data_IF_969890528253
#
_entry.id   IF_969890528253
#
_cell.length_a   1.000
_cell.length_b   1.000
_cell.length_c   1.000
_cell.angle_alpha   90.00
_cell.angle_beta   90.00
_cell.angle_gamma   90.00
#
_symmetry.space_group_name_H-M   'P 1'
#
loop_
_entity.id
_entity.type
_entity.pdbx_description
1 polymer ?
#
# COMPACT_ATOMS: atom_id res chain seq x y z
N UNK A 1 -19.28 -6.07 11.29
CA UNK A 1 -18.76 -4.95 10.06
C UNK A 1 -17.52 -4.97 10.43
N UNK A 2 -16.63 -4.93 11.24
CA UNK A 2 -15.08 -5.51 10.95
C UNK A 2 -14.87 -6.14 10.75
N UNK A 3 -15.38 -7.26 10.38
CA UNK A 3 -15.16 -8.76 9.55
C UNK A 3 -14.61 -8.38 8.36
N UNK A 4 -15.64 -7.77 7.86
CA UNK A 4 -15.58 -7.87 6.32
C UNK A 4 -14.57 -6.73 5.42
N UNK A 5 -14.71 -6.14 5.59
CA UNK A 5 -13.56 -4.92 5.15
C UNK A 5 -11.97 -5.40 5.56
N UNK A 6 -12.04 -5.72 6.70
CA UNK A 6 -10.34 -6.62 6.81
C UNK A 6 -10.09 -7.87 6.31
N UNK A 7 -11.35 -8.51 5.62
CA UNK A 7 -11.53 -9.97 4.88
C UNK A 7 -10.91 -9.01 3.34
N UNK A 8 -11.51 -7.55 3.02
CA UNK A 8 -11.42 -7.13 1.32
C UNK A 8 -10.04 -6.75 1.60
N UNK A 9 -9.16 -5.49 2.19
CA UNK A 9 -7.97 -5.57 1.99
C UNK A 9 -6.55 -6.51 2.35
N UNK A 10 -6.91 -7.59 2.38
CA UNK A 10 -5.92 -8.95 2.57
C UNK A 10 -6.81 -9.50 1.23
N UNK A 11 -7.27 -9.63 0.61
CA UNK A 11 -7.65 -10.36 -0.63
C UNK A 11 -6.84 -9.31 -1.43
N UNK A 12 -6.88 -7.95 -1.49
CA UNK A 12 -6.43 -7.47 -2.31
C UNK A 12 -4.97 -7.16 -2.46
N UNK A 13 -4.12 -7.03 -1.14
CA UNK A 13 -2.84 -7.70 -0.82
C UNK A 13 -2.39 -8.87 -1.54
N UNK A 14 -3.24 -9.95 -1.26
CA UNK A 14 -2.89 -11.52 -1.87
C UNK A 14 -3.06 -11.18 -3.44
N UNK A 15 -3.89 -10.41 -3.72
CA UNK A 15 -3.73 -10.43 -5.44
C UNK A 15 -2.36 -10.08 -6.20
N UNK A 16 -2.13 -8.50 -5.20
CA UNK A 16 -1.30 -8.11 -5.49
C UNK A 16 0.04 -8.50 -5.61
N UNK A 17 -0.21 -9.70 -4.15
CA UNK A 17 1.53 -10.20 -4.39
C UNK A 17 1.36 -11.79 -4.94
N UNK A 18 0.70 -12.11 -6.38
CA UNK A 18 0.71 -12.97 -7.07
C UNK A 18 1.04 -11.93 -8.67
N UNK A 19 0.91 -10.64 -8.53
CA UNK A 19 1.52 -10.35 -9.87
C UNK A 19 2.80 -10.29 -10.36
N UNK A 20 3.15 -10.77 -11.48
CA UNK A 20 4.75 -11.17 -11.72
C UNK A 20 5.60 -9.33 -11.50
N UNK A 21 5.32 -7.95 -11.65
CA UNK A 21 5.97 -6.94 -11.44
C UNK A 21 6.50 -7.12 -10.04
N UNK A 22 5.80 -7.70 -8.83
CA UNK A 22 5.49 -7.25 -7.85
C UNK A 22 6.71 -8.78 -7.02
N UNK A 23 5.84 -9.98 -7.57
CA UNK A 23 6.44 -11.45 -7.29
C UNK A 23 7.95 -11.26 -6.86
N UNK A 24 8.75 -10.40 -7.84
CA UNK A 24 10.17 -10.52 -8.52
C UNK A 24 11.12 -9.42 -7.13
N UNK A 25 10.15 -8.37 -6.72
CA UNK A 25 10.45 -7.17 -5.94
C UNK A 25 10.58 -7.62 -4.77
N UNK A 26 11.41 -7.64 -4.01
CA UNK A 26 11.55 -8.35 -2.74
C UNK A 26 11.16 -7.38 -1.87
N UNK A 27 11.69 -5.57 -1.96
CA UNK A 27 10.86 -4.91 -0.99
C UNK A 27 9.62 -4.72 -1.00
N UNK A 28 8.78 -4.73 -2.26
CA UNK A 28 7.42 -5.11 -1.70
C UNK A 28 7.02 -5.76 -1.34
N UNK A 29 7.15 -6.91 -1.47
CA UNK A 29 7.13 -8.34 -1.47
C UNK A 29 6.70 -8.35 0.00
N UNK A 30 8.00 -7.79 1.05
CA UNK A 30 8.18 -7.62 2.22
C UNK A 30 7.02 -6.87 2.62
N UNK A 31 6.90 -5.70 2.39
CA UNK A 31 6.13 -4.50 2.63
C UNK A 31 4.40 -5.09 2.43
N UNK A 32 3.81 -5.57 1.51
CA UNK A 32 2.71 -6.15 1.68
C UNK A 32 2.53 -7.78 2.54
N UNK A 33 3.53 -8.78 2.60
CA UNK A 33 3.31 -9.18 4.04
C UNK A 33 3.20 -9.04 4.99
N UNK A 34 4.09 -7.86 5.15
CA UNK A 34 3.71 -7.14 6.55
C UNK A 34 2.63 -6.51 7.17
N UNK A 35 2.20 -5.80 6.19
CA UNK A 35 0.94 -5.21 6.22
C UNK A 35 -0.81 -6.51 6.47
N UNK A 36 -0.31 -7.09 5.55
CA UNK A 36 -1.39 -8.39 5.54
C UNK A 36 -1.21 -9.16 6.48
N UNK A 37 -0.31 -9.73 7.34
CA UNK A 37 -0.28 -9.90 8.73
C UNK A 37 -0.91 -8.95 10.00
N UNK A 38 -0.47 -8.17 10.03
CA UNK A 38 -1.31 -6.73 10.95
C UNK A 38 -2.53 -6.82 10.36
N UNK A 39 -2.76 -6.22 8.87
CA UNK A 39 -4.34 -6.70 9.44
C UNK A 39 -5.10 -7.78 9.57
N UNK A 40 -4.55 -9.14 9.78
CA UNK A 40 -5.16 -10.04 9.80
C UNK A 40 -5.52 -10.33 11.36
N UNK A 41 -4.28 -9.72 12.34
CA UNK A 41 -4.43 -9.80 13.62
C UNK A 41 -5.40 -8.52 13.96
N UNK A 42 -5.87 -7.92 13.36
CA UNK A 42 -7.10 -6.50 13.49
C UNK A 42 -6.09 -5.31 14.00
N UNK A 43 -4.89 -5.07 14.21
CA UNK A 43 -4.11 -3.89 14.05
C UNK A 43 -4.46 -2.59 13.25
N UNK A 44 -5.67 -1.51 14.12
CA UNK A 44 -6.12 -0.64 13.77
C UNK A 44 -5.06 0.39 12.68
N UNK A 45 -4.04 0.59 12.79
CA UNK A 45 -3.11 1.52 12.07
C UNK A 45 -2.67 0.62 11.28
N UNK A 46 -2.85 -0.89 10.60
CA UNK A 46 -1.62 -1.58 9.87
C UNK A 46 -2.05 -0.56 7.86
N UNK A 47 -3.31 0.20 7.70
CA UNK A 47 -3.39 0.64 6.59
C UNK A 47 -2.97 1.56 6.89
N UNK A 48 -2.03 2.73 7.54
CA UNK A 48 -1.46 3.35 7.69
C UNK A 48 0.08 3.61 7.23
N UNK A 49 0.24 2.52 7.95
CA UNK A 49 1.74 1.85 8.12
C UNK A 49 1.90 1.11 7.07
N UNK A 50 1.33 0.39 6.38
CA UNK A 50 1.34 0.24 4.65
C UNK A 50 1.35 1.44 3.78
N UNK A 51 0.19 2.92 4.02
CA UNK A 51 1.00 4.07 3.13
C UNK A 51 1.59 4.53 3.36
N UNK A 52 2.29 4.44 4.64
CA UNK A 52 3.77 4.93 5.38
C UNK A 52 4.54 4.02 4.39
N UNK A 53 4.65 2.97 4.53
CA UNK A 53 5.85 1.99 3.81
C UNK A 53 5.68 1.95 2.42
N UNK A 54 4.68 1.71 1.64
CA UNK A 54 4.81 2.86 0.18
C UNK A 54 5.16 4.03 0.18
N UNK A 55 5.37 4.87 0.65
CA UNK A 55 5.52 6.03 0.69
C UNK A 55 7.29 6.51 0.97
N UNK A 56 7.85 5.66 1.43
CA UNK A 56 8.98 5.27 1.65
C UNK A 56 9.44 4.55 0.72
N UNK A 57 9.10 3.63 0.06
CA UNK A 57 9.18 2.51 -0.73
C UNK A 57 9.43 3.70 -2.55
N UNK A 58 8.46 4.68 -2.74
CA UNK A 58 8.41 5.71 -3.33
C UNK A 58 9.57 6.40 -3.72
N UNK A 59 9.72 7.12 -2.23
CA UNK A 59 11.11 7.97 -2.45
C UNK A 59 12.53 7.26 -2.41
N UNK A 60 12.49 5.99 -1.96
CA UNK A 60 13.58 5.37 -2.03
C UNK A 60 13.32 4.85 -3.72
N UNK A 61 13.14 4.44 -4.78
CA UNK A 61 12.81 4.37 -6.03
C UNK A 61 12.59 4.98 -7.11
N UNK A 62 13.28 6.71 -6.52
CA UNK A 62 12.71 7.55 -7.41
C UNK A 62 11.13 7.77 -7.56
N UNK A 63 9.93 7.57 -6.95
CA UNK A 63 8.85 7.76 -7.32
C UNK A 63 8.26 6.39 -8.80
N UNK A 64 8.94 5.66 -8.88
CA UNK A 64 8.99 4.83 -9.55
C UNK A 64 8.19 3.13 -9.36
N UNK A 65 7.17 2.58 -9.34
CA UNK A 65 6.57 1.57 -9.22
C UNK A 65 5.89 0.70 -9.83
N UNK A 66 4.94 -0.89 -9.93
CA UNK A 66 4.81 -1.66 -10.86
C UNK A 66 3.23 -1.10 -10.28
N UNK A 67 2.35 -1.14 -11.54
CA UNK A 67 1.37 -0.51 -12.04
C UNK A 67 -0.10 -1.35 -10.78
N UNK A 68 0.06 -2.29 -10.40
CA UNK A 68 -0.89 -2.38 -9.17
C UNK A 68 -0.55 -1.79 -7.55
N UNK A 69 0.80 -1.88 -7.51
CA UNK A 69 1.58 -0.55 -6.85
C UNK A 69 0.91 0.86 -6.77
N UNK A 70 0.70 1.24 -7.30
CA UNK A 70 -0.03 2.75 -7.67
C UNK A 70 -1.66 2.63 -7.78
N UNK A 71 -2.05 1.66 -8.33
CA UNK A 71 -3.44 1.27 -7.85
C UNK A 71 -4.18 1.16 -6.71
N UNK A 72 -3.63 0.55 -6.31
CA UNK A 72 -3.94 0.09 -4.40
C UNK A 72 -3.05 1.27 -3.56
N UNK A 73 -2.46 2.13 -3.79
CA UNK A 73 -1.87 3.21 -3.39
C UNK A 73 -3.09 3.97 -3.55
N UNK A 74 -3.53 4.43 -4.98
CA UNK A 74 -4.89 5.63 -5.04
C UNK A 74 -5.73 5.01 -4.10
N UNK A 75 -5.69 3.27 -4.19
CA UNK A 75 -7.95 3.01 -3.75
C UNK A 75 -7.41 3.75 -1.90
N UNK A 76 -6.14 3.34 -1.26
CA UNK A 76 -5.93 3.56 0.03
C UNK A 76 -6.10 5.26 0.40
N UNK A 77 -5.60 6.68 -0.82
CA UNK A 77 -5.63 7.37 -0.49
C UNK A 77 -7.56 8.31 -0.66
N UNK A 78 -8.25 7.32 -1.21
CA UNK A 78 -9.68 7.76 -1.38
C UNK A 78 -10.19 7.11 -0.17
N UNK A 79 -9.60 6.79 0.71
CA UNK A 79 -10.54 6.51 1.98
C UNK A 79 -10.41 7.53 2.92
N UNK A 80 -11.28 7.76 3.74
CA UNK A 80 -11.16 8.56 4.60
C UNK A 80 -10.48 8.40 5.80
N UNK A 81 -9.30 7.88 5.60
CA UNK A 81 -8.51 7.68 6.95
C UNK A 81 -8.30 8.96 7.69
N UNK A 82 -8.97 8.78 9.04
CA UNK A 82 -8.38 10.30 10.20
C UNK A 82 -6.95 10.09 10.48
N UNK A 83 -6.38 9.66 9.94
CA UNK A 83 -4.45 9.51 9.70
C UNK A 83 -3.56 10.70 9.53
N UNK A 84 -2.88 10.69 10.19
CA UNK A 84 -1.75 11.74 10.24
C UNK A 84 -1.01 11.29 9.72
N UNK A 85 -0.15 11.76 8.18
CA UNK A 85 1.02 11.59 7.06
C UNK A 85 0.00 11.38 5.89
N UNK A 86 -1.47 11.59 5.51
CA UNK A 86 -2.19 11.55 4.10
C UNK A 86 -1.43 12.36 3.11
N UNK A 87 -1.05 13.93 3.58
CA UNK A 87 -0.28 14.75 2.92
C UNK A 87 0.83 14.23 2.14
N UNK A 88 1.62 13.83 3.25
CA UNK A 88 3.03 12.81 2.33
C UNK A 88 2.74 12.00 1.33
N UNK A 89 2.13 10.99 1.91
CA UNK A 89 1.70 9.90 0.74
C UNK A 89 1.22 10.41 -0.78
N UNK A 90 0.11 11.15 -0.76
CA UNK A 90 -0.29 12.12 -1.33
C UNK A 90 0.57 12.51 -2.31
N UNK A 91 1.64 13.26 -2.02
CA UNK A 91 2.80 14.22 -2.41
C UNK A 91 3.57 12.56 -3.22
N UNK A 92 4.12 11.91 -2.54
CA UNK A 92 5.03 10.96 -3.19
C UNK A 92 3.95 9.83 -4.01
N UNK A 93 2.89 9.65 -3.98
CA UNK A 93 1.80 9.01 -5.32
C UNK A 93 1.61 10.49 -6.13
N UNK A 94 1.65 11.36 -5.99
CA UNK A 94 1.33 12.50 -7.41
C UNK A 94 2.52 12.48 -7.74
N UNK A 95 3.77 12.24 -7.68
CA UNK A 95 5.27 12.06 -8.15
C UNK A 95 5.51 10.92 -8.93
N UNK A 96 5.03 9.79 -8.11
CA UNK A 96 4.75 8.88 -9.06
C UNK A 96 3.96 8.52 -10.36
N UNK A 97 3.25 9.42 -10.10
CA UNK A 97 2.10 9.76 -12.04
C UNK A 97 2.56 10.66 -12.66
N UNK A 98 3.21 11.22 -12.29
CA UNK A 98 4.19 12.80 -13.03
C UNK A 98 5.35 11.91 -14.50
N UNK A 99 5.80 10.60 -13.80
CA UNK A 99 6.99 9.98 -14.29
C UNK A 99 6.40 8.87 -14.93
N UNK A 100 5.35 8.50 -15.74
CA UNK A 100 4.99 7.58 -16.64
C UNK A 100 4.96 8.32 -17.82
#
# INVERSE_FOLDING_TARGET
MKNKEVTEWVKQIDTILTTDDIRHNNALVKIFLKARAAIEKGEGDALARLSNDISWYLVLNKYEAPQPVIDFAQQIAKEPHKERGKLAFLQSLALSLIHR
#
